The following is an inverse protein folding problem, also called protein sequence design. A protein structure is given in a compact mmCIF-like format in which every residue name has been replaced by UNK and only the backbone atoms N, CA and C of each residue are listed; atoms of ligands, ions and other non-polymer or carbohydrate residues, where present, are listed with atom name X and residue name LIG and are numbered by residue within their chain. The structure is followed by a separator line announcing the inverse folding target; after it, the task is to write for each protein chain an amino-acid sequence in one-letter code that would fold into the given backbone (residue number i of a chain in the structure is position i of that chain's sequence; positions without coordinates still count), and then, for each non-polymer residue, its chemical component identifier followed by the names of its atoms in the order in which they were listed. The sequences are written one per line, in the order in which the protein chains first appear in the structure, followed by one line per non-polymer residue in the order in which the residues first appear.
data_IF_737207094839
#
_entry.id   IF_737207094839
#
_cell.length_a   1.000
_cell.length_b   1.000
_cell.length_c   1.000
_cell.angle_alpha   90.00
_cell.angle_beta   90.00
_cell.angle_gamma   90.00
#
_symmetry.space_group_name_H-M   'P 1'
#
loop_
_entity.id
_entity.type
_entity.pdbx_description
1 polymer ?
#
# COMPACT_ATOMS: atom_id res chain seq x y z
N UNK A 1 -38.53 -14.63 -1.33
CA UNK A 1 -37.26 -13.69 -2.22
C UNK A 1 -37.24 -12.25 -2.13
N UNK A 2 -36.22 -11.65 -1.84
CA UNK A 2 -36.29 -10.30 -1.41
C UNK A 2 -35.49 -10.13 -2.87
N UNK A 3 -36.08 -8.96 -3.59
CA UNK A 3 -36.25 -8.27 -4.91
C UNK A 3 -34.76 -7.21 -4.65
N UNK A 4 -33.73 -7.77 -4.48
CA UNK A 4 -32.45 -6.88 -4.58
C UNK A 4 -31.42 -7.79 -5.58
N UNK A 5 -30.56 -6.47 -5.67
CA UNK A 5 -29.49 -6.92 -6.43
C UNK A 5 -28.26 -6.87 -5.65
N UNK A 6 -27.26 -7.56 -5.38
CA UNK A 6 -26.12 -8.06 -3.81
C UNK A 6 -24.74 -8.15 -4.94
N UNK A 7 -23.99 -7.14 -4.92
CA UNK A 7 -22.41 -6.97 -5.12
C UNK A 7 -21.69 -7.09 -4.00
N UNK A 8 -20.55 -8.51 -4.19
CA UNK A 8 -19.67 -8.08 -2.99
C UNK A 8 -18.19 -8.21 -3.50
N UNK A 9 -17.00 -7.65 -3.13
CA UNK A 9 -15.66 -7.71 -3.86
C UNK A 9 -15.20 -8.03 -2.33
N UNK A 10 -13.83 -8.48 -2.85
CA UNK A 10 -12.99 -8.20 -1.74
C UNK A 10 -11.76 -8.37 -2.90
N UNK A 11 -10.26 -7.63 -2.06
CA UNK A 11 -9.39 -7.59 -2.46
C UNK A 11 -8.14 -7.38 -1.31
N UNK A 12 -7.16 -8.59 -1.70
CA UNK A 12 -6.19 -8.46 -0.25
C UNK A 12 -4.96 -7.68 -0.58
N UNK A 13 -4.42 -6.66 -0.31
CA UNK A 13 -3.70 -5.54 -0.78
C UNK A 13 -2.28 -6.56 -1.35
N UNK A 14 -1.69 -7.13 -0.82
CA UNK A 14 -0.99 -8.07 -1.29
C UNK A 14 -0.97 -9.44 -2.60
N UNK A 15 -2.13 -9.40 -2.62
CA UNK A 15 -2.43 -10.24 -3.81
C UNK A 15 -2.17 -10.05 -5.17
N UNK A 16 -1.73 -11.11 -6.12
CA UNK A 16 -1.06 -10.76 -6.73
C UNK A 16 -1.90 -11.31 -8.37
N UNK A 17 -2.98 -11.90 -7.55
CA UNK A 17 -3.72 -12.70 -8.37
C UNK A 17 -5.26 -11.81 -8.55
N UNK A 18 -6.31 -11.91 -9.12
CA UNK A 18 -7.63 -11.40 -9.41
C UNK A 18 -8.14 -11.09 -8.34
N UNK A 19 -8.90 -9.73 -7.95
CA UNK A 19 -10.22 -9.67 -6.72
C UNK A 19 -11.61 -11.00 -6.95
N UNK A 20 -11.47 -11.33 -6.00
CA UNK A 20 -12.82 -12.16 -5.86
C UNK A 20 -13.98 -11.51 -5.61
N UNK A 21 -14.78 -11.65 -6.26
CA UNK A 21 -16.04 -10.98 -6.56
C UNK A 21 -17.63 -12.09 -6.45
N UNK A 22 -18.89 -11.58 -5.51
CA UNK A 22 -19.96 -12.18 -5.60
C UNK A 22 -20.84 -11.29 -6.67
N UNK A 23 -21.86 -11.68 -7.56
CA UNK A 23 -22.91 -10.83 -7.62
C UNK A 23 -23.96 -11.72 -8.06
N UNK A 24 -25.13 -11.17 -7.35
CA UNK A 24 -26.09 -11.84 -7.61
C UNK A 24 -26.69 -12.52 -8.93
N UNK A 25 -27.60 -13.24 -9.29
CA UNK A 25 -27.87 -13.41 -10.59
C UNK A 25 -28.55 -12.54 -11.20
N UNK A 26 -29.66 -12.22 -10.16
CA UNK A 26 -30.65 -11.33 -10.91
C UNK A 26 -29.55 -9.92 -11.66
N UNK A 27 -28.56 -9.22 -10.75
CA UNK A 27 -27.91 -8.63 -11.16
C UNK A 27 -26.78 -8.68 -12.30
N UNK A 28 -26.41 -9.26 -12.58
CA UNK A 28 -25.43 -9.98 -13.50
C UNK A 28 -26.47 -10.91 -15.09
N UNK A 29 -28.01 -10.56 -14.91
CA UNK A 29 -28.83 -10.54 -16.10
C UNK A 29 -29.01 -9.12 -16.33
N UNK A 30 -29.39 -8.56 -15.03
CA UNK A 30 -29.89 -7.32 -15.61
C UNK A 30 -29.46 -6.06 -15.76
N UNK A 31 -28.01 -6.32 -15.29
CA UNK A 31 -27.48 -4.87 -15.27
C UNK A 31 -25.33 -5.43 -15.45
N UNK A 32 -25.73 -6.03 -16.31
CA UNK A 32 -24.12 -6.74 -16.66
C UNK A 32 -23.05 -5.75 -16.91
N UNK A 33 -23.38 -5.02 -17.49
CA UNK A 33 -22.20 -3.81 -18.34
C UNK A 33 -22.05 -2.84 -17.10
N UNK A 34 -23.27 -2.14 -15.99
CA UNK A 34 -22.87 -1.85 -15.12
C UNK A 34 -21.90 -2.34 -13.94
N UNK A 35 -22.41 -3.85 -13.73
CA UNK A 35 -21.34 -4.40 -12.76
C UNK A 35 -20.01 -4.38 -13.62
N UNK A 36 -19.60 -4.70 -14.36
CA UNK A 36 -18.19 -4.39 -15.13
C UNK A 36 -17.48 -3.57 -15.44
N UNK A 37 -18.64 -2.73 -15.12
CA UNK A 37 -17.86 -0.88 -15.32
C UNK A 37 -17.46 -0.94 -13.57
N UNK A 38 -18.10 -1.15 -12.38
CA UNK A 38 -18.16 -1.18 -11.15
C UNK A 38 -16.74 -1.69 -10.92
N UNK A 39 -16.70 -2.84 -11.06
CA UNK A 39 -15.54 -4.08 -10.90
C UNK A 39 -14.27 -3.44 -11.64
N UNK A 40 -14.06 -2.79 -12.82
CA UNK A 40 -12.82 -1.95 -13.82
C UNK A 40 -12.49 -1.32 -12.89
N UNK A 41 -13.42 -0.25 -12.58
CA UNK A 41 -13.20 1.24 -11.74
C UNK A 41 -12.72 0.81 -10.08
N UNK A 42 -12.97 -0.11 -9.56
CA UNK A 42 -12.98 -1.01 -8.27
C UNK A 42 -11.35 -1.48 -8.41
N UNK A 43 -11.04 -2.55 -9.32
CA UNK A 43 -9.39 -3.09 -9.60
C UNK A 43 -8.84 -2.03 -9.71
N UNK A 44 -8.94 -0.26 -10.85
CA UNK A 44 -8.10 0.18 -10.92
C UNK A 44 -7.82 1.35 -9.55
N UNK A 45 -8.85 1.24 -8.68
CA UNK A 45 -8.86 2.01 -7.54
C UNK A 45 -7.62 1.42 -6.68
N UNK A 46 -7.79 0.24 -5.94
CA UNK A 46 -7.05 -0.84 -5.79
C UNK A 46 -5.65 -0.84 -5.58
N UNK A 47 -5.66 -1.41 -7.10
CA UNK A 47 -4.12 -0.71 -7.98
C UNK A 47 -3.35 0.42 -7.64
N UNK A 48 -4.09 1.69 -7.17
CA UNK A 48 -3.51 2.75 -7.53
C UNK A 48 -3.43 3.27 -5.80
N UNK A 49 -4.17 2.41 -4.96
CA UNK A 49 -3.96 2.48 -3.58
C UNK A 49 -2.23 1.53 -3.38
N UNK A 50 -2.34 0.43 -3.75
CA UNK A 50 -0.94 -0.46 -3.44
C UNK A 50 0.14 -0.06 -3.83
N UNK A 51 -0.27 0.84 -5.36
CA UNK A 51 0.83 1.13 -5.46
C UNK A 51 1.50 2.32 -5.14
N UNK A 52 0.92 3.59 -4.50
CA UNK A 52 0.96 4.30 -3.85
C UNK A 52 1.42 4.32 -2.42
N UNK A 53 1.27 3.15 -1.81
CA UNK A 53 1.28 2.49 -0.71
C UNK A 53 2.91 1.65 -0.69
N UNK A 54 3.40 1.41 -1.91
CA UNK A 54 4.71 0.10 -2.37
C UNK A 54 5.70 2.11 -2.14
N UNK A 55 5.30 2.84 -3.73
CA UNK A 55 5.95 4.21 -3.38
C UNK A 55 6.45 4.88 -1.72
N UNK A 56 4.93 5.25 -0.75
CA UNK A 56 5.22 5.55 0.39
C UNK A 56 6.27 4.90 1.04
N UNK A 57 6.24 3.74 1.14
CA UNK A 57 7.66 2.54 1.51
C UNK A 57 8.83 2.60 1.23
N UNK A 58 8.93 2.88 0.15
CA UNK A 58 10.08 2.95 -0.83
C UNK A 58 10.66 4.26 0.12
N UNK A 59 10.29 5.51 -0.04
CA UNK A 59 10.09 6.45 0.21
C UNK A 59 10.76 6.78 1.87
N UNK A 60 9.85 5.98 2.97
CA UNK A 60 10.90 5.79 4.15
C UNK A 60 11.81 5.17 4.21
N UNK A 61 11.94 3.99 3.62
CA UNK A 61 12.98 3.47 3.47
C UNK A 61 14.32 4.03 3.46
N UNK A 62 14.22 4.44 2.02
CA UNK A 62 15.33 5.95 1.81
C UNK A 62 15.25 6.93 2.74
N UNK A 63 14.22 7.52 3.26
CA UNK A 63 14.71 7.95 4.31
C UNK A 63 15.19 7.70 5.67
N UNK A 64 15.10 6.38 5.89
CA UNK A 64 15.89 5.46 7.30
C UNK A 64 17.34 5.51 6.92
N UNK A 65 17.59 5.32 5.42
CA UNK A 65 19.01 4.96 5.25
C UNK A 65 20.02 6.20 5.45
N UNK A 66 18.99 7.34 4.95
CA UNK A 66 20.21 9.09 5.54
C UNK A 66 20.18 8.67 6.89
N UNK A 67 18.65 9.08 7.88
CA UNK A 67 18.67 9.02 8.81
C UNK A 67 19.87 8.13 9.90
N UNK A 68 19.82 7.30 9.23
CA UNK A 68 21.19 6.06 9.80
C UNK A 68 22.20 6.38 9.62
N UNK A 69 22.52 7.15 8.42
CA UNK A 69 24.02 7.49 7.86
C UNK A 69 24.40 8.96 8.62
N UNK A 70 23.32 9.59 8.72
CA UNK A 70 23.84 10.95 9.36
C UNK A 70 23.98 10.50 10.97
N UNK A 71 22.90 9.60 11.52
CA UNK A 71 23.77 8.95 12.86
C UNK A 71 24.87 8.65 12.93
N UNK A 72 25.13 7.76 12.11
CA UNK A 72 26.33 7.31 11.90
C UNK A 72 27.47 8.09 12.16
N UNK A 73 27.39 9.23 11.60
CA UNK A 73 28.20 10.32 11.13
C UNK A 73 28.32 11.03 12.98
N UNK A 74 27.18 11.43 13.25
CA UNK A 74 27.01 12.07 14.47
C UNK A 74 27.51 11.13 15.81
N UNK A 75 27.64 10.05 15.68
CA UNK A 75 28.04 8.89 16.55
C UNK A 75 29.85 9.28 16.48
N UNK A 76 30.34 9.10 15.48
CA UNK A 76 31.76 9.11 15.07
C UNK A 76 32.67 10.40 15.68
N UNK A 77 31.53 11.50 15.20
CA UNK A 77 32.22 12.98 15.64
C UNK A 77 32.09 13.45 17.09
N UNK A 78 30.82 12.41 17.81
CA UNK A 78 30.50 12.51 19.05
C UNK A 78 31.74 11.64 20.11
N UNK A 79 31.92 10.37 19.78
CA UNK A 79 33.17 9.67 19.90
C UNK A 79 34.02 10.26 19.74
N UNK A 80 34.83 10.86 18.77
CA UNK A 80 35.94 11.86 18.77
C UNK A 80 36.52 12.70 19.61
N UNK A 81 35.49 13.52 19.68
CA UNK A 81 35.14 14.62 20.74
C UNK A 81 35.82 13.95 22.18
N UNK A 82 34.92 13.23 22.85
CA UNK A 82 35.30 12.64 23.65
C UNK A 82 36.57 11.98 24.49
N UNK A 83 37.08 11.22 23.04
CA UNK A 83 38.21 11.01 23.27
C UNK A 83 39.64 12.16 23.15
N UNK A 84 39.44 13.20 22.72
CA UNK A 84 39.85 14.63 22.54
C UNK A 84 39.73 14.85 23.98
N UNK A 85 38.88 15.02 24.96
CA UNK A 85 38.63 15.72 26.22
C UNK A 85 39.27 14.48 27.31
N UNK A 86 39.56 13.18 27.13
CA UNK A 86 39.80 12.08 27.97
C UNK A 86 41.61 12.28 27.76
N UNK A 87 41.75 12.94 26.49
CA UNK A 87 43.30 13.45 26.62
C UNK A 87 43.68 14.11 27.37
N UNK A 88 43.04 15.47 27.49
CA UNK A 88 43.31 16.49 28.44
C UNK A 88 42.39 16.29 29.84
#
# INVERSE_FOLDING_TARGET
ETNCWLFVVAQHPQANAHFIHYTSPRMHCEAKAETNKIVHTFSTVINNLILARRAKALELAQKLSEANESKKEADAELARKEALIAEY
#
